data_IF_922186709776
#
_entry.id   IF_922186709776
#
_cell.length_a   1.000
_cell.length_b   1.000
_cell.length_c   1.000
_cell.angle_alpha   90.00
_cell.angle_beta   90.00
_cell.angle_gamma   90.00
#
_symmetry.space_group_name_H-M   'P 1'
#
loop_
_entity.id
_entity.type
_entity.pdbx_description
1 polymer ?
#
# COMPACT_ATOMS: atom_id res chain seq x y z
N UNK A 1 2.63 10.02 9.86
CA UNK A 1 1.53 9.03 10.49
C UNK A 1 2.08 8.20 11.22
N UNK A 2 3.53 7.35 11.17
CA UNK A 2 4.22 6.91 12.04
C UNK A 2 4.37 7.25 13.61
N UNK A 3 4.78 8.61 14.04
CA UNK A 3 5.19 8.75 15.36
C UNK A 3 3.44 9.21 16.21
N UNK A 4 2.52 9.60 15.34
CA UNK A 4 1.32 9.38 16.30
C UNK A 4 0.64 8.40 16.02
N UNK A 5 0.75 6.92 15.32
CA UNK A 5 0.50 5.42 15.51
C UNK A 5 1.37 4.94 17.04
N UNK A 6 2.59 5.20 16.92
CA UNK A 6 3.54 4.88 17.90
C UNK A 6 2.84 5.43 19.28
N UNK A 7 3.18 6.90 18.94
CA UNK A 7 2.53 7.10 20.50
C UNK A 7 1.73 7.35 21.15
N UNK A 8 0.46 7.12 20.08
CA UNK A 8 -0.61 6.09 20.64
C UNK A 8 -0.83 4.91 21.37
N UNK A 9 -0.17 3.94 20.35
CA UNK A 9 0.66 2.92 21.21
C UNK A 9 0.80 2.63 22.18
N UNK A 10 2.02 3.36 22.64
CA UNK A 10 2.50 3.60 24.12
C UNK A 10 2.11 3.80 25.23
N UNK A 11 1.01 4.99 24.75
CA UNK A 11 0.52 5.32 25.85
C UNK A 11 -0.96 4.67 26.36
N UNK A 12 -1.59 3.88 25.41
CA UNK A 12 -2.88 2.87 25.51
C UNK A 12 -2.21 1.88 26.15
N UNK A 13 -0.69 1.75 26.19
CA UNK A 13 -0.24 0.22 26.54
C UNK A 13 0.24 0.71 28.27
N UNK A 14 0.45 2.28 28.76
CA UNK A 14 0.32 2.38 29.72
C UNK A 14 -0.65 3.06 30.58
N UNK A 15 -2.18 3.03 29.77
CA UNK A 15 -2.85 2.91 30.44
C UNK A 15 -3.33 2.08 30.63
N UNK A 16 -3.64 0.68 30.38
CA UNK A 16 -3.72 -0.76 30.42
C UNK A 16 -2.80 -1.41 31.61
N UNK A 17 -1.39 -0.78 31.50
CA UNK A 17 -0.71 -1.19 32.94
C UNK A 17 -1.00 0.00 34.13
N UNK A 18 -1.74 0.94 34.06
CA UNK A 18 -2.28 1.49 35.22
C UNK A 18 -3.39 0.71 35.81
N UNK A 19 -4.53 -0.10 34.53
CA UNK A 19 -5.99 -0.54 35.01
C UNK A 19 -5.62 -1.74 35.81
N UNK A 20 -4.23 -2.24 35.60
CA UNK A 20 -3.64 -3.44 36.66
C UNK A 20 -3.14 -3.31 37.75
N UNK A 21 -3.61 -1.92 37.94
CA UNK A 21 -2.67 -1.36 39.56
C UNK A 21 -4.10 -0.79 40.09
N UNK A 22 -5.28 -0.70 39.48
CA UNK A 22 -6.15 -0.46 39.80
C UNK A 22 -6.60 0.96 39.88
N UNK A 23 -5.89 1.52 38.61
CA UNK A 23 -6.26 3.13 37.86
C UNK A 23 -6.44 2.99 36.59
N UNK A 24 -7.57 3.48 36.43
CA UNK A 24 -8.27 3.65 35.05
C UNK A 24 -8.39 5.19 34.69
N UNK A 25 -7.30 5.51 33.48
CA UNK A 25 -7.50 6.56 32.87
C UNK A 25 -7.75 6.71 31.33
N UNK A 26 -7.89 5.53 31.03
CA UNK A 26 -8.80 5.41 29.63
C UNK A 26 -9.81 6.31 29.20
N UNK A 27 -10.54 6.26 29.72
CA UNK A 27 -11.64 7.27 29.92
C UNK A 27 -11.52 8.88 29.54
N UNK A 28 -10.40 9.57 30.52
CA UNK A 28 -9.76 10.58 30.49
C UNK A 28 -8.78 10.94 29.11
N UNK A 29 -8.11 9.87 29.20
CA UNK A 29 -7.31 10.06 27.77
C UNK A 29 -8.16 10.32 26.45
N UNK A 30 -8.91 8.95 26.37
CA UNK A 30 -9.88 8.87 25.08
C UNK A 30 -10.62 10.44 25.14
N UNK A 31 -11.09 10.82 26.56
CA UNK A 31 -12.09 12.31 26.20
C UNK A 31 -10.74 13.33 25.51
N UNK A 32 -10.02 13.10 26.12
CA UNK A 32 -8.51 14.71 25.86
C UNK A 32 -8.06 14.38 24.41
N UNK A 33 -7.59 13.44 24.74
CA UNK A 33 -6.88 13.08 23.23
C UNK A 33 -7.36 12.66 21.89
N UNK A 34 -8.58 12.00 21.99
CA UNK A 34 -9.12 11.07 20.83
C UNK A 34 -8.86 12.05 20.09
N UNK A 35 -10.10 13.08 20.14
CA UNK A 35 -10.43 14.44 19.15
C UNK A 35 -8.91 15.01 18.42
N UNK A 36 -7.87 15.22 18.89
CA UNK A 36 -6.77 15.37 18.23
C UNK A 36 -5.81 14.93 17.82
N UNK A 37 -6.30 13.94 18.08
CA UNK A 37 -5.68 12.68 17.29
C UNK A 37 -6.48 12.19 15.97
N UNK A 38 -7.74 12.19 16.05
CA UNK A 38 -8.28 12.00 15.23
C UNK A 38 -7.69 13.50 13.92
N UNK A 39 -8.23 14.08 14.23
CA UNK A 39 -7.68 15.48 13.32
C UNK A 39 -6.32 15.55 12.72
N UNK A 40 -5.52 15.04 13.38
CA UNK A 40 -4.36 14.55 13.21
C UNK A 40 -3.68 13.99 11.47
N UNK A 41 -4.54 12.32 12.11
CA UNK A 41 -4.71 11.45 11.54
C UNK A 41 -5.33 11.59 10.00
N UNK A 42 -6.43 12.53 10.23
CA UNK A 42 -7.59 12.76 8.93
C UNK A 42 -6.65 14.34 8.39
N UNK A 43 -6.31 15.08 8.71
CA UNK A 43 -5.22 15.99 7.97
C UNK A 43 -3.60 15.10 6.92
N UNK A 44 -2.90 14.33 8.05
CA UNK A 44 -2.10 13.23 7.46
C UNK A 44 -2.39 12.35 6.21
N UNK A 45 -3.47 11.77 6.58
CA UNK A 45 -4.32 11.15 5.60
C UNK A 45 -4.80 11.93 4.23
N UNK A 46 -5.61 13.29 4.70
CA UNK A 46 -5.33 13.65 3.48
C UNK A 46 -4.42 14.17 2.48
N UNK A 47 -3.40 14.94 3.24
CA UNK A 47 -2.01 14.80 3.27
C UNK A 47 -1.69 14.00 1.62
N UNK A 48 -1.34 12.78 2.06
CA UNK A 48 -1.21 11.25 1.76
C UNK A 48 -1.70 10.74 0.24
N UNK A 49 -3.30 10.95 0.64
CA UNK A 49 -4.04 11.03 -1.03
C UNK A 49 -3.92 11.74 -1.76
N UNK A 50 -3.70 13.29 -1.53
CA UNK A 50 -3.41 14.22 -2.35
C UNK A 50 -2.26 13.86 -3.00
N UNK A 51 -1.18 13.77 -2.50
CA UNK A 51 0.64 13.58 -2.74
C UNK A 51 0.02 12.39 -3.97
N UNK A 52 -0.71 11.44 -3.70
CA UNK A 52 -1.04 10.06 -4.78
C UNK A 52 -1.89 10.55 -5.73
N UNK A 53 -2.89 11.43 -5.76
CA UNK A 53 -3.69 12.03 -6.60
C UNK A 53 -2.93 12.40 -8.00
N UNK A 54 -1.97 13.82 -7.14
CA UNK A 54 -1.19 14.37 -7.55
C UNK A 54 0.07 13.31 -9.05
N UNK A 55 0.77 12.39 -8.11
CA UNK A 55 1.22 10.98 -8.37
C UNK A 55 0.64 10.37 -9.84
N UNK A 56 -0.91 9.83 -9.71
CA UNK A 56 -1.94 9.26 -10.23
C UNK A 56 -1.91 10.28 -11.86
N UNK A 57 -2.25 11.48 -11.65
CA UNK A 57 -2.16 12.56 -12.89
C UNK A 57 -1.01 13.06 -13.70
N UNK A 58 0.41 12.14 -13.00
CA UNK A 58 1.44 12.90 -13.80
C UNK A 58 1.66 11.74 -14.20
N UNK A 59 1.15 10.07 -14.04
CA UNK A 59 1.53 9.30 -14.67
C UNK A 59 1.60 9.18 -16.19
N UNK A 60 2.82 8.29 -16.99
CA UNK A 60 3.23 8.15 -17.95
C UNK A 60 2.89 6.70 -18.63
N UNK A 61 2.93 6.05 -17.89
CA UNK A 61 3.12 4.56 -18.17
C UNK A 61 4.12 4.37 -18.74
N UNK A 62 5.60 4.50 -18.01
CA UNK A 62 6.69 3.87 -18.79
C UNK A 62 7.78 3.06 -17.35
N UNK A 63 8.33 2.14 -17.93
CA UNK A 63 9.08 1.49 -16.97
C UNK A 63 10.15 2.40 -16.41
N UNK A 64 10.19 1.90 -15.37
CA UNK A 64 11.21 2.76 -13.84
C UNK A 64 12.73 2.50 -14.62
N UNK A 65 12.97 3.39 -14.96
CA UNK A 65 14.43 3.38 -15.36
C UNK A 65 15.33 4.23 -14.29
N UNK A 66 16.27 3.81 -13.58
CA UNK A 66 17.55 4.21 -12.79
C UNK A 66 18.35 4.45 -13.78
N UNK A 67 19.61 5.35 -12.83
CA UNK A 67 20.95 5.74 -13.23
C UNK A 67 21.80 4.53 -13.35
N UNK A 68 21.66 3.47 -12.63
CA UNK A 68 22.66 2.44 -12.61
C UNK A 68 21.62 1.23 -12.02
N UNK A 69 22.84 -0.04 -12.42
CA UNK A 69 22.49 -1.78 -11.31
C UNK A 69 22.65 -1.72 -10.29
N UNK A 70 23.28 -0.78 -10.16
CA UNK A 70 23.37 -0.82 -8.24
C UNK A 70 22.05 -0.41 -7.08
N UNK A 71 21.95 0.98 -8.38
CA UNK A 71 20.53 1.50 -7.92
C UNK A 71 19.39 0.59 -7.94
N UNK A 72 19.36 -0.24 -8.96
CA UNK A 72 18.44 -1.15 -8.98
C UNK A 72 18.25 -2.04 -7.97
N UNK A 73 19.92 -2.98 -7.54
CA UNK A 73 20.20 -3.89 -6.63
C UNK A 73 19.47 -3.27 -5.28
N UNK A 74 19.77 -1.78 -4.89
CA UNK A 74 18.81 -1.40 -3.29
C UNK A 74 17.76 -1.22 -3.69
N UNK A 75 17.53 -0.58 -5.15
CA UNK A 75 15.64 -0.78 -5.20
C UNK A 75 15.26 -2.21 -4.58
N UNK A 76 15.75 -3.16 -5.19
CA UNK A 76 15.15 -5.07 -4.93
C UNK A 76 15.16 -4.87 -3.90
N UNK A 77 16.03 -4.69 -2.63
CA UNK A 77 16.41 -4.54 -1.52
C UNK A 77 15.15 -3.99 -0.74
N UNK A 78 15.27 -2.94 -0.94
CA UNK A 78 14.01 -2.20 -0.11
C UNK A 78 12.82 -2.47 0.14
N UNK A 79 12.28 -3.18 -1.72
CA UNK A 79 11.01 -3.81 -1.99
C UNK A 79 11.25 -4.94 -1.27
N UNK A 80 11.96 -6.05 -0.86
CA UNK A 80 12.35 -7.32 -0.46
C UNK A 80 12.32 -6.98 1.05
N UNK A 81 12.63 -5.74 1.69
CA UNK A 81 12.61 -5.54 2.96
C UNK A 81 11.28 -5.40 3.43
N UNK A 82 10.08 -4.80 2.50
CA UNK A 82 9.00 -4.82 2.83
C UNK A 82 8.11 -6.16 2.35
N UNK A 83 9.06 -6.98 2.03
CA UNK A 83 8.21 -8.85 1.73
C UNK A 83 7.49 -8.69 0.57
N UNK A 84 8.29 -7.33 -0.67
CA UNK A 84 7.93 -7.42 -1.85
C UNK A 84 8.55 -8.03 -2.72
N UNK A 85 8.27 -8.62 -4.36
CA UNK A 85 9.51 -9.45 -4.99
C UNK A 85 9.13 -8.67 -6.75
N UNK A 86 10.35 -8.17 -6.52
CA UNK A 86 10.64 -7.51 -8.21
C UNK A 86 11.09 -7.66 -9.40
N UNK A 87 12.12 -9.01 -9.19
CA UNK A 87 13.37 -9.60 -9.87
C UNK A 87 12.65 -9.95 -10.95
N UNK A 88 11.27 -10.59 -10.82
CA UNK A 88 10.49 -10.88 -12.49
C UNK A 88 9.94 -9.97 -13.81
N UNK A 89 9.97 -8.99 -12.87
CA UNK A 89 9.84 -7.65 -13.87
C UNK A 89 11.31 -7.00 -13.97
N UNK A 90 12.21 -7.19 -13.98
CA UNK A 90 13.86 -6.89 -14.46
C UNK A 90 13.56 -7.01 -16.17
N UNK A 91 13.79 -5.97 -16.82
CA UNK A 91 13.80 -5.79 -18.06
C UNK A 91 15.11 -6.87 -18.21
N UNK A 92 15.01 -7.02 -19.43
CA UNK A 92 15.55 -8.56 -20.25
C UNK A 92 17.04 -7.70 -20.66
N UNK A 93 16.71 -6.56 -21.11
CA UNK A 93 17.36 -5.77 -22.73
C UNK A 93 18.05 -4.62 -22.01
N UNK A 94 17.65 -4.13 -20.48
CA UNK A 94 18.22 -2.95 -19.82
C UNK A 94 18.04 -2.89 -18.50
N UNK A 95 19.43 -3.43 -18.03
CA UNK A 95 19.81 -3.68 -17.11
C UNK A 95 19.87 -2.74 -15.50
N UNK A 96 19.44 -1.71 -16.20
CA UNK A 96 18.67 -0.47 -15.04
C UNK A 96 17.32 -0.28 -15.24
N UNK A 97 16.28 -0.71 -15.72
CA UNK A 97 14.96 -0.91 -15.89
C UNK A 97 13.84 -1.97 -15.00
N UNK A 98 13.24 -1.82 -14.75
CA UNK A 98 12.55 -2.62 -14.44
C UNK A 98 10.86 -2.06 -14.97
N UNK A 99 10.28 -2.90 -15.66
CA UNK A 99 9.10 -3.31 -16.30
C UNK A 99 7.60 -2.95 -15.08
N UNK A 100 7.60 -2.15 -14.23
CA UNK A 100 6.49 -1.58 -13.30
C UNK A 100 6.76 0.02 -13.40
N UNK A 101 5.75 0.66 -13.50
CA UNK A 101 5.71 2.17 -13.49
C UNK A 101 6.34 2.53 -12.09
N UNK A 102 7.09 3.26 -12.11
CA UNK A 102 7.46 4.65 -10.72
C UNK A 102 6.52 4.51 -10.28
N UNK A 103 5.57 5.67 -10.62
CA UNK A 103 4.31 5.58 -9.89
C UNK A 103 3.77 4.31 -8.74
N UNK A 104 4.01 3.32 -9.18
CA UNK A 104 3.38 1.84 -8.50
C UNK A 104 4.49 2.04 -7.23
N UNK A 105 5.69 1.40 -7.98
CA UNK A 105 6.90 1.56 -6.80
C UNK A 105 6.60 2.78 -6.07
N UNK A 106 6.67 4.14 -6.40
CA UNK A 106 6.09 4.95 -4.82
C UNK A 106 4.98 4.49 -4.54
N UNK A 107 3.86 3.65 -4.27
CA UNK A 107 2.89 3.53 -4.25
C UNK A 107 2.40 2.63 -3.10
N UNK A 108 3.91 1.73 -3.48
CA UNK A 108 3.75 0.49 -2.65
C UNK A 108 4.04 0.66 -1.36
N UNK A 109 5.46 1.51 -1.27
CA UNK A 109 6.08 2.35 -0.15
C UNK A 109 4.85 2.95 0.53
N UNK A 110 4.12 4.31 0.08
CA UNK A 110 3.20 4.82 0.70
C UNK A 110 1.66 4.20 0.99
N UNK A 111 1.28 3.10 0.62
CA UNK A 111 0.52 2.02 0.94
C UNK A 111 0.92 0.97 2.11
N UNK A 112 1.78 0.16 2.07
CA UNK A 112 2.30 -0.43 2.71
C UNK A 112 3.14 -0.04 4.02
N UNK A 113 3.82 1.27 4.31
CA UNK A 113 3.68 2.46 5.34
C UNK A 113 2.38 2.79 6.24
N UNK A 114 1.43 3.37 5.17
CA UNK A 114 0.06 3.50 5.88
C UNK A 114 -1.01 2.53 6.75
N UNK A 115 -0.56 1.25 5.94
CA UNK A 115 -1.11 -0.25 6.30
C UNK A 115 -0.72 -0.66 7.70
N UNK A 116 0.66 -0.02 7.76
CA UNK A 116 1.32 -0.99 9.31
C UNK A 116 0.80 0.52 10.06
N UNK A 117 0.90 1.75 9.96
CA UNK A 117 0.21 3.01 10.70
C UNK A 117 -0.54 2.88 10.64
N UNK A 118 -1.60 2.75 10.10
CA UNK A 118 -2.96 2.53 10.91
C UNK A 118 -3.51 1.51 11.74
N UNK A 119 -3.22 0.25 11.33
CA UNK A 119 -2.94 -1.16 12.24
C UNK A 119 -2.86 -1.04 13.69
N UNK A 120 -1.99 0.05 13.42
CA UNK A 120 -1.50 -0.07 15.37
C UNK A 120 -2.85 1.12 16.10
N UNK A 121 -3.39 1.75 15.24
CA UNK A 121 -4.74 2.75 15.61
C UNK A 121 -6.19 2.14 15.53
N UNK A 122 -6.13 0.73 14.59
CA UNK A 122 -7.34 0.26 14.05
C UNK A 122 -7.97 -0.34 15.58
N UNK A 123 -7.19 -0.60 16.76
CA UNK A 123 -7.65 -1.23 17.88
C UNK A 123 -8.32 -0.36 18.84
N UNK A 124 -8.12 0.72 18.39
CA UNK A 124 -9.41 1.37 19.13
C UNK A 124 -10.84 1.95 18.28
N UNK A 125 -11.29 3.50 19.34
CA UNK A 125 -12.98 3.68 18.51
C UNK A 125 -12.48 4.38 17.50
N UNK A 126 -11.18 4.01 16.76
CA UNK A 126 -10.94 4.96 15.44
C UNK A 126 -10.78 3.84 14.20
N UNK A 127 -10.99 2.66 14.52
CA UNK A 127 -11.46 1.38 13.31
C UNK A 127 -12.19 1.98 11.89
N UNK A 128 -13.09 2.28 12.26
CA UNK A 128 -13.67 2.74 11.21
C UNK A 128 -13.17 3.96 10.36
N UNK A 129 -12.91 4.84 11.15
CA UNK A 129 -11.64 5.75 10.53
C UNK A 129 -10.63 5.16 9.24
N UNK A 130 -9.94 4.81 9.91
CA UNK A 130 -8.88 3.99 9.57
C UNK A 130 -9.24 2.81 8.44
N UNK A 131 -10.22 2.18 8.54
CA UNK A 131 -10.92 1.37 7.41
C UNK A 131 -11.05 1.82 6.29
N UNK A 132 -11.93 3.34 6.31
CA UNK A 132 -11.96 4.28 5.53
C UNK A 132 -11.17 4.94 4.83
N UNK A 133 -10.02 5.10 5.33
CA UNK A 133 -8.65 5.79 4.94
C UNK A 133 -7.97 4.50 4.13
N UNK A 134 -7.82 2.95 4.24
CA UNK A 134 -7.61 2.05 3.47
C UNK A 134 -8.15 1.85 2.20
N UNK A 135 -9.69 1.78 2.59
CA UNK A 135 -10.68 1.29 1.51
C UNK A 135 -10.38 2.82 0.46
N UNK A 136 -10.20 4.25 0.81
CA UNK A 136 -10.71 5.54 -0.03
C UNK A 136 -9.16 5.15 -0.91
N UNK A 137 -7.67 4.80 0.07
CA UNK A 137 -6.45 5.32 -0.89
C UNK A 137 -6.50 3.86 -1.92
N UNK A 138 -7.32 2.66 -1.74
CA UNK A 138 -6.73 1.67 -2.35
C UNK A 138 -8.01 1.92 -3.56
N UNK A 139 -9.11 2.73 -3.45
CA UNK A 139 -10.39 2.62 -4.02
C UNK A 139 -9.84 3.62 -5.50
N UNK A 140 -9.00 4.68 -4.97
CA UNK A 140 -8.48 5.87 -6.11
C UNK A 140 -7.34 5.13 -6.55
N UNK A 141 -6.19 4.21 -6.71
CA UNK A 141 -5.55 3.37 -7.13
C UNK A 141 -5.90 2.66 -7.55
N UNK A 142 -7.02 1.60 -6.85
CA UNK A 142 -7.50 0.93 -8.30
C UNK A 142 -7.87 0.97 -9.53
N UNK A 143 -9.03 2.50 -9.17
CA UNK A 143 -9.29 3.24 -9.99
C UNK A 143 -8.46 3.66 -11.45
N UNK A 144 -7.53 4.10 -10.66
CA UNK A 144 -6.04 4.20 -11.53
C UNK A 144 -5.74 3.44 -12.75
N UNK A 145 -5.52 2.09 -12.19
CA UNK A 145 -4.95 1.06 -12.46
C UNK A 145 -5.94 0.53 -13.75
N UNK A 146 -7.36 0.41 -13.16
CA UNK A 146 -8.72 0.05 -13.99
C UNK A 146 -8.66 0.55 -15.37
N UNK A 147 -8.32 2.33 -15.15
CA UNK A 147 -8.12 3.16 -16.21
C UNK A 147 -7.22 3.30 -17.18
N UNK A 148 -6.21 2.43 -16.68
CA UNK A 148 -4.56 2.12 -17.42
C UNK A 148 -5.11 1.45 -19.03
N UNK A 149 -3.63 2.34 -19.79
CA UNK A 149 -3.86 1.55 -21.17
C UNK A 149 -3.40 0.64 -21.53
N UNK A 150 -4.26 -0.61 -21.74
CA UNK A 150 -3.76 -1.75 -22.27
C UNK A 150 -2.37 -1.61 -22.77
N UNK A 151 -1.00 -2.42 -21.96
CA UNK A 151 0.04 -2.57 -22.55
C UNK A 151 0.68 -3.81 -21.56
N UNK A 152 1.99 -4.19 -22.33
CA UNK A 152 2.71 -5.13 -21.07
C UNK A 152 3.15 -4.68 -19.82
N UNK A 153 3.23 -3.30 -20.17
CA UNK A 153 3.93 -2.26 -18.81
C UNK A 153 2.73 -2.46 -17.54
N UNK A 154 1.65 -2.03 -17.96
CA UNK A 154 0.28 -2.41 -17.26
C UNK A 154 0.31 -3.79 -16.89
N UNK A 155 0.54 -4.58 -18.15
CA UNK A 155 0.05 -5.74 -16.97
C UNK A 155 0.87 -6.56 -15.67
N UNK A 156 2.21 -6.11 -15.99
CA UNK A 156 3.34 -5.99 -15.07
C UNK A 156 3.00 -5.39 -14.08
N UNK A 157 2.90 -4.07 -13.95
CA UNK A 157 2.52 -2.88 -12.89
C UNK A 157 0.61 -3.82 -11.94
N UNK A 158 0.14 -4.08 -12.76
CA UNK A 158 -0.91 -4.53 -12.40
C UNK A 158 -0.83 -6.01 -11.30
N UNK A 159 -0.16 -7.00 -11.96
CA UNK A 159 0.33 -8.28 -11.45
C UNK A 159 1.29 -7.45 -9.81
N UNK A 160 1.85 -6.89 -9.95
CA UNK A 160 2.61 -6.26 -9.27
C UNK A 160 1.88 -5.92 -7.66
N UNK A 161 1.28 -4.64 -7.77
CA UNK A 161 0.18 -4.36 -7.29
C UNK A 161 -0.98 -5.32 -6.83
N UNK A 162 -1.31 -6.13 -7.50
CA UNK A 162 -2.78 -7.21 -7.31
C UNK A 162 -2.19 -8.26 -6.57
N UNK A 163 -1.35 -8.94 -6.98
CA UNK A 163 -0.79 -10.26 -6.73
C UNK A 163 0.13 -10.34 -4.96
N UNK A 164 0.66 -8.82 -4.96
CA UNK A 164 1.93 -8.86 -4.25
C UNK A 164 1.47 -7.94 -2.80
N UNK A 165 1.38 -6.67 -3.12
CA UNK A 165 1.09 -5.53 -2.53
C UNK A 165 -0.43 -5.16 -1.82
N UNK A 166 -1.46 -5.23 -2.49
CA UNK A 166 -2.73 -5.65 -1.51
C UNK A 166 -2.64 -6.52 -0.83
N UNK A 167 -2.41 -7.89 -1.30
CA UNK A 167 -2.12 -8.90 -0.16
C UNK A 167 -2.14 -8.59 1.09
N UNK A 168 -0.32 -7.88 0.83
CA UNK A 168 0.57 -7.71 2.03
C UNK A 168 0.07 -6.93 2.68
N UNK A 169 -0.87 -5.94 2.21
CA UNK A 169 -1.12 -4.58 2.46
C UNK A 169 -2.45 -5.07 3.95
N UNK A 170 -3.43 -6.18 2.90
CA UNK A 170 -4.31 -6.95 3.86
C UNK A 170 -3.86 -6.89 5.09
N UNK A 171 -2.60 -8.03 4.97
CA UNK A 171 -2.08 -8.64 6.32
C UNK A 171 -1.36 -7.84 7.41
N UNK A 172 -0.91 -7.01 6.44
CA UNK A 172 -0.31 -5.74 7.25
C UNK A 172 -1.43 -4.90 8.04
N UNK A 173 -2.52 -5.07 7.37
CA UNK A 173 -3.69 -3.88 7.95
C UNK A 173 -4.25 -4.70 8.88
N UNK A 174 -5.17 -5.80 8.69
CA UNK A 174 -5.84 -6.29 9.40
C UNK A 174 -5.93 -7.71 9.34
N UNK A 175 -5.21 -8.95 10.41
CA UNK A 175 -4.91 -10.11 10.23
C UNK A 175 -5.86 -10.77 9.69
N UNK A 176 -7.08 -10.51 9.58
CA UNK A 176 -8.70 -10.91 9.42
C UNK A 176 -8.28 -11.51 8.05
N UNK A 177 -9.28 -12.35 7.91
CA UNK A 177 -9.21 -13.02 6.53
C UNK A 177 -10.78 -13.40 6.55
N UNK A 178 -11.60 -12.67 5.26
CA UNK A 178 -10.84 -12.11 4.35
C UNK A 178 -10.48 -10.20 4.54
N UNK A 179 -9.35 -10.23 4.43
CA UNK A 179 -9.13 -8.69 4.82
C UNK A 179 -10.03 -7.66 3.76
N UNK A 180 -10.19 -6.62 4.52
CA UNK A 180 -11.24 -5.44 3.67
C UNK A 180 -10.48 -4.92 2.30
N UNK A 181 -9.33 -4.75 1.46
CA UNK A 181 -8.96 -4.68 -0.22
C UNK A 181 -9.35 -6.00 -0.51
N UNK A 182 -9.38 -7.03 -0.20
CA UNK A 182 -9.52 -7.99 -0.60
C UNK A 182 -10.65 -8.06 -1.13
N UNK A 183 -11.94 -7.64 -0.05
CA UNK A 183 -13.21 -7.50 -0.42
C UNK A 183 -13.75 -6.61 -1.01
N UNK A 184 -12.50 -4.92 -1.33
CA UNK A 184 -12.70 -3.94 -1.73
C UNK A 184 -12.56 -5.02 -3.91
N UNK A 185 -11.62 -5.27 -3.93
CA UNK A 185 -11.15 -5.39 -5.32
C UNK A 185 -12.03 -6.72 -6.01
N UNK A 186 -12.69 -7.65 -4.91
CA UNK A 186 -13.73 -8.54 -5.09
C UNK A 186 -15.29 -7.96 -5.75
N UNK A 187 -15.49 -6.78 -4.99
CA UNK A 187 -16.65 -6.38 -4.93
C UNK A 187 -16.71 -5.31 -6.24
N UNK A 188 -15.68 -4.17 -6.27
CA UNK A 188 -15.78 -2.89 -6.93
C UNK A 188 -15.06 -2.80 -8.13
N UNK A 189 -13.86 -4.13 -8.41
CA UNK A 189 -12.73 -3.99 -9.10
C UNK A 189 -12.49 -5.18 -9.72
N UNK A 190 -13.92 -6.16 -9.59
CA UNK A 190 -13.62 -7.60 -10.74
C UNK A 190 -12.74 -8.05 -11.74
N UNK A 191 -12.81 -6.60 -12.17
CA UNK A 191 -12.31 -6.47 -13.84
C UNK A 191 -10.43 -6.86 -13.20
N UNK A 192 -10.16 -6.49 -12.26
CA UNK A 192 -8.69 -6.48 -12.02
C UNK A 192 -8.50 -8.26 -11.05
N UNK A 193 -8.95 -8.41 -10.89
CA UNK A 193 -8.67 -10.17 -10.17
C UNK A 193 -8.50 -11.02 -11.31
N UNK A 194 -8.32 -10.62 -12.51
CA UNK A 194 -6.93 -11.45 -13.72
C UNK A 194 -5.81 -11.33 -13.66
N UNK A 195 -5.26 -10.47 -12.45
CA UNK A 195 -4.05 -10.13 -12.17
C UNK A 195 -3.24 -11.05 -10.17
N UNK A 196 -4.47 -11.77 -10.09
CA UNK A 196 -4.30 -11.97 -8.84
C UNK A 196 -3.48 -13.45 -8.70
N UNK A 197 -3.10 -13.88 -9.91
CA UNK A 197 -2.87 -15.33 -9.90
C UNK A 197 -1.80 -15.58 -11.07
N UNK A 198 -1.50 -14.64 -11.76
CA UNK A 198 -0.56 -14.51 -13.13
C UNK A 198 1.01 -14.27 -13.17
N UNK A 199 1.52 -14.64 -12.02
CA UNK A 199 2.97 -14.46 -11.83
C UNK A 199 4.08 -14.95 -12.78
N UNK A 200 3.43 -15.69 -14.02
CA UNK A 200 3.99 -16.11 -15.75
C UNK A 200 3.41 -16.23 -17.23
N UNK A 201 2.60 -15.26 -17.18
CA UNK A 201 1.80 -15.08 -18.16
C UNK A 201 2.53 -13.64 -18.79
N UNK A 202 3.41 -12.94 -18.37
CA UNK A 202 3.99 -12.11 -18.60
C UNK A 202 5.62 -11.81 -19.00
N UNK A 203 5.82 -12.93 -19.02
CA UNK A 203 6.92 -13.69 -19.83
C UNK A 203 6.48 -14.64 -21.48
N UNK A 204 5.42 -14.01 -21.33
CA UNK A 204 5.20 -15.74 -22.91
C UNK A 204 5.07 -14.32 -23.87
N UNK A 205 4.48 -13.30 -24.07
CA UNK A 205 3.88 -12.07 -25.13
C UNK A 205 5.10 -11.43 -25.44
N UNK A 206 6.61 -11.43 -25.11
CA UNK A 206 8.14 -11.19 -25.51
C UNK A 206 8.34 -11.61 -26.67
N UNK A 207 8.34 -12.69 -26.51
CA UNK A 207 8.80 -13.89 -27.60
C UNK A 207 7.83 -14.04 -29.32
N UNK A 208 6.67 -13.29 -29.37
CA UNK A 208 6.11 -13.19 -30.84
C UNK A 208 6.48 -12.26 -31.66
N UNK A 209 7.07 -11.27 -31.18
CA UNK A 209 7.12 -9.86 -31.76
C UNK A 209 8.71 -9.95 -32.47
N UNK A 210 8.80 -10.74 -33.17
CA UNK A 210 9.90 -10.85 -34.03
C UNK A 210 9.81 -11.04 -35.28
N UNK A 211 9.35 -10.59 -36.68
CA UNK A 211 8.78 -10.99 -37.54
C UNK A 211 8.95 -9.54 -38.75
#
# INVERSE_FOLDING_TARGET
>A
MAVLAHTWRILMMHCDNLITVGVDLSFEVHRLLAPSLKIAIETNFSNIIESVRLRVSEERWKAYHMESESNVNRFIEEMSDMGLSVDWALSTTQCSSINITQNACHFSRVAFMLARDLAMIRSSHLHYLTDSFMVKLWSEYLNHLKNAPQSSLQQYTSVFVISQLLPLCDAVYDESAPGILSELLKTKFGSLLRYRGNFHAASSDEDVAHI
#
